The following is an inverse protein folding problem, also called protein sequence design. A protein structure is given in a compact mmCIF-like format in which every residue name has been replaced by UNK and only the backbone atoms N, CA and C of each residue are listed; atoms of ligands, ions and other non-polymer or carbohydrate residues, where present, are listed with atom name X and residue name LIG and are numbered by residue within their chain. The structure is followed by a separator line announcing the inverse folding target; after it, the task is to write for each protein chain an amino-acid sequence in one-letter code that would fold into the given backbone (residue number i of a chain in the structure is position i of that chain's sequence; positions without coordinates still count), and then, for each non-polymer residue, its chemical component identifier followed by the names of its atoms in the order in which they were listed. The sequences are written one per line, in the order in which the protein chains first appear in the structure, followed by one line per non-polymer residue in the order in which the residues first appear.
data_IF_300885538968
#
_entry.id   IF_300885538968
#
_cell.length_a   1.000
_cell.length_b   1.000
_cell.length_c   1.000
_cell.angle_alpha   90.00
_cell.angle_beta   90.00
_cell.angle_gamma   90.00
#
_symmetry.space_group_name_H-M   'P 1'
#
loop_
_entity.id
_entity.type
_entity.pdbx_description
1 polymer ?
#
# COMPACT_ATOMS: atom_id res chain seq x y z
N UNK A 1 7.71 -6.92 7.53
CA UNK A 1 6.60 -6.47 7.77
C UNK A 1 5.77 -7.24 6.94
N UNK A 2 4.39 -7.82 7.21
CA UNK A 2 3.42 -8.33 5.82
C UNK A 2 3.02 -7.23 5.64
N UNK A 3 2.81 -6.76 4.11
CA UNK A 3 1.88 -5.83 3.20
C UNK A 3 0.41 -6.38 3.27
N UNK A 4 -0.21 -5.77 3.64
CA UNK A 4 -2.02 -6.44 4.26
C UNK A 4 -2.71 -5.74 2.78
N UNK A 5 -3.05 -6.55 1.64
CA UNK A 5 -4.19 -5.78 0.83
C UNK A 5 -5.53 -6.13 0.88
N UNK A 6 -6.32 -5.61 0.18
CA UNK A 6 -7.99 -5.57 0.07
C UNK A 6 -8.32 -5.76 -1.12
N UNK A 7 -9.59 -6.98 -1.72
CA UNK A 7 -10.21 -6.40 -2.29
C UNK A 7 -11.13 -5.87 -1.86
N UNK A 8 -12.14 -5.48 -3.12
CA UNK A 8 -13.05 -4.33 -3.30
C UNK A 8 -13.94 -4.65 -3.76
N UNK A 9 -14.94 -4.28 -3.75
CA UNK A 9 -15.68 -3.74 -5.21
C UNK A 9 -16.56 -2.78 -4.83
N UNK A 10 -16.81 -1.52 -6.01
CA UNK A 10 -16.81 -0.42 -6.12
C UNK A 10 -18.24 -0.50 -6.21
N UNK A 11 -19.41 -0.40 -5.30
CA UNK A 11 -20.67 -0.15 -5.06
C UNK A 11 -21.13 1.22 -5.66
N UNK A 12 -21.96 1.85 -6.61
CA UNK A 12 -22.24 3.24 -6.65
C UNK A 12 -23.73 3.12 -6.47
N UNK A 13 -23.51 3.44 -5.64
CA UNK A 13 -25.11 4.30 -5.11
C UNK A 13 -25.96 5.20 -5.80
N UNK A 14 -26.83 4.48 -7.36
CA UNK A 14 -27.41 5.44 -7.80
C UNK A 14 -28.98 4.79 -7.70
N UNK A 15 -29.81 5.44 -7.13
CA UNK A 15 -31.52 4.41 -7.03
C UNK A 15 -31.55 4.65 -8.56
N UNK A 16 -32.15 3.53 -8.82
CA UNK A 16 -32.45 3.58 -10.13
C UNK A 16 -33.98 4.81 -10.61
N UNK A 17 -33.93 5.55 -11.65
CA UNK A 17 -35.20 6.14 -11.82
C UNK A 17 -36.02 5.04 -12.64
N UNK A 18 -37.11 4.64 -12.20
CA UNK A 18 -37.97 3.66 -12.67
C UNK A 18 -38.51 3.59 -13.71
N UNK A 19 -38.27 4.61 -14.28
CA UNK A 19 -38.45 4.76 -16.03
C UNK A 19 -37.07 4.51 -17.27
N UNK A 20 -35.71 4.45 -16.58
CA UNK A 20 -34.29 3.77 -17.12
C UNK A 20 -34.03 2.61 -16.99
N UNK A 21 -33.85 1.76 -18.23
CA UNK A 21 -33.60 0.83 -18.64
C UNK A 21 -32.12 0.69 -17.05
N UNK A 22 -32.22 -0.42 -16.53
CA UNK A 22 -31.20 -0.63 -15.93
C UNK A 22 -29.95 -0.71 -16.14
N UNK A 23 -28.80 0.82 -15.93
CA UNK A 23 -27.98 0.55 -16.22
C UNK A 23 -26.61 -0.10 -15.83
N UNK A 24 -26.15 -1.07 -16.75
CA UNK A 24 -25.06 -2.34 -16.18
C UNK A 24 -24.51 -1.83 -15.32
N UNK A 25 -24.80 -2.26 -13.96
CA UNK A 25 -23.95 -2.16 -12.30
C UNK A 25 -22.67 -2.65 -13.15
N UNK A 26 -21.77 -2.27 -13.10
CA UNK A 26 -20.39 -2.20 -13.29
C UNK A 26 -19.77 -2.62 -12.23
N UNK A 27 -19.90 -3.38 -11.35
CA UNK A 27 -19.29 -3.92 -10.56
C UNK A 27 -18.02 -4.01 -10.55
N UNK A 28 -16.57 -3.23 -10.01
CA UNK A 28 -15.33 -3.55 -10.38
C UNK A 28 -14.39 -4.07 -9.44
N UNK A 29 -13.59 -5.05 -9.36
CA UNK A 29 -13.34 -6.25 -8.61
C UNK A 29 -11.50 -5.52 -8.57
N UNK A 30 -11.46 -4.84 -7.08
CA UNK A 30 -9.97 -4.61 -7.15
C UNK A 30 -9.00 -4.86 -5.98
N UNK A 31 -7.58 -5.46 -6.12
CA UNK A 31 -6.97 -5.85 -4.92
C UNK A 31 -6.26 -4.69 -4.92
N UNK A 32 -6.20 -4.10 -3.50
CA UNK A 32 -5.22 -2.71 -3.33
C UNK A 32 -4.84 -3.01 -2.15
N UNK A 33 -3.65 -2.54 -1.63
CA UNK A 33 -3.05 -2.17 -0.56
C UNK A 33 -3.75 -1.09 0.37
N UNK A 34 -3.70 -1.57 1.49
CA UNK A 34 -4.66 -0.85 3.12
C UNK A 34 -4.07 0.50 2.63
N UNK A 35 -2.75 0.84 1.92
CA UNK A 35 -2.27 2.42 2.29
C UNK A 35 -2.88 2.97 1.27
N UNK A 36 -3.74 2.60 0.26
CA UNK A 36 -4.74 3.36 -0.87
C UNK A 36 -5.51 4.26 0.24
N UNK A 37 -6.17 3.57 1.15
CA UNK A 37 -7.60 4.08 1.69
C UNK A 37 -6.79 4.93 2.94
N UNK A 38 -6.06 5.10 3.46
CA UNK A 38 -5.52 6.31 4.45
C UNK A 38 -5.96 7.62 4.34
N UNK A 39 -6.13 8.38 2.91
CA UNK A 39 -6.54 9.65 2.83
C UNK A 39 -8.44 9.61 3.06
N UNK A 40 -8.93 7.90 2.64
CA UNK A 40 -10.67 8.00 3.27
C UNK A 40 -10.70 7.71 4.65
N UNK A 41 -10.03 6.76 4.76
CA UNK A 41 -10.28 6.06 6.22
C UNK A 41 -8.69 6.27 6.92
N UNK A 42 -8.59 7.24 7.85
CA UNK A 42 -7.24 7.37 8.22
C UNK A 42 -6.51 6.42 9.45
N UNK A 43 -7.90 5.68 10.22
CA UNK A 43 -7.35 4.52 11.01
C UNK A 43 -7.03 3.40 9.96
N UNK A 44 -7.59 3.00 8.86
CA UNK A 44 -6.54 1.91 8.14
C UNK A 44 -5.11 1.78 8.00
N UNK A 45 -4.75 3.51 8.43
CA UNK A 45 -2.99 3.62 8.28
C UNK A 45 -2.11 3.21 9.36
N UNK A 46 -2.99 2.54 10.28
CA UNK A 46 -2.55 2.26 11.72
C UNK A 46 -1.67 0.75 11.59
N UNK A 47 -2.31 0.18 10.15
CA UNK A 47 -1.61 -0.98 9.66
C UNK A 47 0.15 -0.60 9.13
N UNK A 48 0.15 0.23 8.99
CA UNK A 48 1.69 0.34 8.43
C UNK A 48 2.62 0.98 9.56
N UNK A 49 1.90 1.18 11.19
CA UNK A 49 3.13 1.47 11.91
C UNK A 49 4.11 -0.09 12.09
N UNK A 50 5.69 0.44 12.17
CA UNK A 50 6.41 -1.22 12.29
C UNK A 50 6.13 -1.63 13.20
N UNK A 51 6.33 -3.08 13.35
CA UNK A 51 6.09 -4.05 14.65
C UNK A 51 4.75 -4.34 15.11
N UNK A 52 3.71 -3.22 14.88
CA UNK A 52 3.10 -3.66 15.74
C UNK A 52 1.19 -4.91 15.43
N UNK A 53 1.66 -5.09 13.70
CA UNK A 53 1.00 -6.11 13.24
C UNK A 53 1.81 -7.41 12.22
N UNK A 54 3.11 -7.62 13.03
CA UNK A 54 3.52 -8.12 12.15
C UNK A 54 3.62 -9.85 11.88
N UNK A 55 2.59 -10.56 12.98
CA UNK A 55 2.25 -11.54 13.16
C UNK A 55 1.10 -11.40 12.18
N UNK A 56 0.78 -12.73 11.81
CA UNK A 56 -0.67 -12.75 10.41
C UNK A 56 -1.89 -12.70 11.79
N UNK A 57 -1.81 -13.58 12.94
CA UNK A 57 -2.71 -13.63 13.63
C UNK A 57 -3.25 -12.47 14.54
N UNK A 58 -1.82 -11.82 14.39
CA UNK A 58 -2.31 -10.40 14.88
C UNK A 58 -3.33 -9.62 13.99
N UNK A 59 -2.66 -10.24 12.72
CA UNK A 59 -3.63 -8.70 11.95
C UNK A 59 -5.26 -9.55 11.71
N UNK A 60 -5.46 -10.89 11.65
CA UNK A 60 -6.77 -11.68 11.31
C UNK A 60 -7.16 -10.86 12.75
N UNK A 61 -6.47 -11.00 13.68
CA UNK A 61 -7.46 -10.23 15.28
C UNK A 61 -8.23 -8.91 15.04
N UNK A 62 -7.42 -8.04 14.32
CA UNK A 62 -7.65 -6.78 14.12
C UNK A 62 -8.56 -6.45 12.79
N UNK A 63 -8.61 -6.88 11.58
CA UNK A 63 -9.19 -6.59 10.81
C UNK A 63 -10.77 -7.95 10.61
N UNK A 64 -11.09 -8.87 12.20
CA UNK A 64 -12.16 -9.28 12.36
C UNK A 64 -12.33 -8.24 13.42
N UNK A 65 -12.16 -7.49 14.34
CA UNK A 65 -12.25 -7.13 15.37
C UNK A 65 -13.76 -6.23 15.18
N UNK A 66 -14.73 -5.61 15.78
CA UNK A 66 -15.67 -4.48 15.97
C UNK A 66 -15.10 -3.33 15.62
N UNK A 67 -14.02 -2.79 16.37
CA UNK A 67 -13.42 -1.51 16.13
C UNK A 67 -13.01 -1.54 14.53
N UNK A 68 -12.34 -2.30 13.83
CA UNK A 68 -12.11 -2.51 12.40
C UNK A 68 -13.32 -2.19 11.65
N UNK A 69 -14.22 -2.63 11.91
CA UNK A 69 -16.00 -2.93 11.07
C UNK A 69 -16.33 -1.44 11.56
N UNK A 70 -16.23 -0.93 12.95
CA UNK A 70 -16.85 0.46 12.51
C UNK A 70 -15.86 1.85 12.28
N UNK A 71 -14.80 1.36 12.86
CA UNK A 71 -13.69 2.52 12.30
C UNK A 71 -13.09 2.83 10.94
N UNK A 72 -13.13 1.70 10.45
CA UNK A 72 -12.36 1.40 8.95
C UNK A 72 -13.38 1.23 8.08
N UNK A 73 -14.05 -0.37 8.14
CA UNK A 73 -14.82 -0.55 7.12
C UNK A 73 -16.07 0.45 6.56
N UNK A 74 -16.72 0.56 7.89
CA UNK A 74 -17.98 1.45 7.61
C UNK A 74 -17.49 3.08 6.98
N UNK A 75 -16.19 3.58 7.01
CA UNK A 75 -15.73 4.78 6.78
C UNK A 75 -15.64 4.40 5.13
N UNK A 76 -14.95 3.08 4.59
CA UNK A 76 -14.40 2.90 3.30
C UNK A 76 -15.53 2.95 2.73
N UNK A 77 -16.67 2.02 2.71
CA UNK A 77 -18.13 1.78 2.73
C UNK A 77 -18.94 3.55 2.50
N UNK A 78 -18.81 3.93 3.40
CA UNK A 78 -19.61 5.31 2.99
C UNK A 78 -18.78 6.26 1.85
N UNK A 79 -17.57 5.87 1.60
CA UNK A 79 -17.04 6.41 0.04
C UNK A 79 -17.16 5.69 -0.92
N UNK A 80 -17.71 4.72 -1.36
CA UNK A 80 -18.48 3.54 -1.96
C UNK A 80 -17.98 2.03 -2.32
N UNK A 81 -16.95 1.65 -1.51
CA UNK A 81 -16.35 0.56 -1.36
C UNK A 81 -16.60 -0.35 -0.82
N UNK A 82 -16.98 -1.46 -1.24
CA UNK A 82 -17.12 -2.95 -0.27
C UNK A 82 -16.23 -4.19 -0.11
N UNK A 83 -15.19 -3.60 1.41
CA UNK A 83 -14.17 -4.83 1.43
C UNK A 83 -15.08 -6.35 1.52
N UNK A 84 -14.31 -7.09 0.22
CA UNK A 84 -14.76 -8.63 0.89
C UNK A 84 -14.35 -9.34 1.84
N UNK A 85 -12.51 -9.73 1.58
CA UNK A 85 -11.74 -10.41 2.45
C UNK A 85 -10.64 -9.54 2.35
N UNK A 86 -9.78 -9.83 3.74
CA UNK A 86 -8.44 -9.49 3.55
C UNK A 86 -7.60 -10.58 3.75
N UNK A 87 -6.46 -10.44 3.36
CA UNK A 87 -5.46 -10.77 3.39
C UNK A 87 -4.00 -10.64 3.24
N UNK A 88 -3.08 -10.89 3.98
CA UNK A 88 -1.57 -10.58 4.30
C UNK A 88 -0.73 -11.73 2.91
N UNK A 89 0.24 -10.66 1.95
CA UNK A 89 0.98 -10.75 1.56
C UNK A 89 2.43 -10.77 1.73
N UNK A 90 3.57 -11.09 1.41
CA UNK A 90 4.84 -11.12 1.88
C UNK A 90 4.97 -10.19 2.74
N UNK A 91 6.53 -9.83 3.79
CA UNK A 91 6.58 -8.94 3.72
C UNK A 91 7.35 -7.47 2.88
N UNK A 92 7.38 -5.83 3.86
CA UNK A 92 7.62 -5.28 3.02
C UNK A 92 9.61 -5.45 3.00
N UNK A 93 9.95 -5.84 1.71
CA UNK A 93 11.27 -5.22 1.53
C UNK A 93 11.20 -4.13 0.78
N UNK A 94 12.69 -3.21 1.16
CA UNK A 94 13.52 -2.32 0.73
C UNK A 94 14.70 -2.49 -0.59
N UNK A 95 14.19 -2.44 -2.00
CA UNK A 95 14.50 -2.75 -2.76
C UNK A 95 15.27 -0.55 -3.95
N UNK A 96 16.15 -0.93 -4.22
CA UNK A 96 16.87 0.30 -4.91
C UNK A 96 16.80 0.39 -6.18
N UNK A 97 16.86 1.66 -7.06
CA UNK A 97 16.78 1.49 -8.35
C UNK A 97 18.26 1.17 -8.82
N UNK A 98 17.91 0.73 -9.76
CA UNK A 98 19.44 0.00 -10.82
C UNK A 98 20.12 1.37 -11.13
N UNK A 99 21.03 1.62 -10.82
CA UNK A 99 22.29 2.52 -11.00
C UNK A 99 22.77 3.79 -9.68
N UNK A 100 22.00 3.62 -8.82
CA UNK A 100 22.34 4.33 -7.77
C UNK A 100 23.34 3.68 -7.08
N UNK A 101 23.26 2.45 -6.50
CA UNK A 101 24.58 1.67 -5.81
C UNK A 101 24.06 -0.32 -5.55
N UNK A 102 24.50 -0.86 -6.04
CA UNK A 102 24.39 -2.25 -5.60
C UNK A 102 24.50 -3.07 -4.17
N UNK A 103 24.37 -1.52 -3.28
CA UNK A 103 24.87 -2.10 -1.51
C UNK A 103 23.31 -2.16 -1.37
N UNK A 104 23.08 -3.25 -0.39
CA UNK A 104 21.95 -3.85 0.17
C UNK A 104 21.59 -2.50 0.96
N UNK A 105 20.35 -2.42 1.59
CA UNK A 105 20.29 -1.01 2.60
C UNK A 105 20.44 -2.70 4.03
N UNK A 106 21.44 -2.34 4.97
CA UNK A 106 21.43 -2.73 6.42
C UNK A 106 21.40 -1.86 7.42
N UNK A 107 21.70 -0.64 7.48
CA UNK A 107 21.31 0.26 8.98
C UNK A 107 20.40 0.91 8.63
N UNK A 108 19.54 1.87 9.22
CA UNK A 108 18.96 3.17 9.19
C UNK A 108 19.82 4.25 8.60
N UNK A 109 20.88 4.30 8.36
CA UNK A 109 21.94 5.23 7.64
C UNK A 109 22.37 5.30 6.94
N UNK A 110 21.93 3.68 5.69
CA UNK A 110 21.96 3.71 4.46
C UNK A 110 20.83 4.18 3.62
N UNK A 111 19.86 5.31 4.52
CA UNK A 111 18.48 5.08 3.73
C UNK A 111 18.55 7.07 3.91
N UNK A 112 20.04 7.66 4.48
CA UNK A 112 19.86 9.15 4.86
C UNK A 112 20.16 9.58 3.42
N UNK A 113 19.25 10.61 2.93
CA UNK A 113 19.10 11.41 1.88
C UNK A 113 18.21 10.34 0.44
N UNK A 114 17.98 9.23 0.88
CA UNK A 114 17.62 8.20 -0.53
C UNK A 114 15.62 8.77 -0.70
N UNK A 115 15.73 9.20 -1.99
CA UNK A 115 14.34 9.51 -2.16
C UNK A 115 13.54 8.45 -2.15
N UNK A 116 12.73 8.05 -0.99
CA UNK A 116 12.61 6.59 -1.03
C UNK A 116 10.28 7.17 -1.13
N UNK A 117 9.89 6.07 -2.05
CA UNK A 117 9.00 6.23 -2.87
C UNK A 117 7.86 5.48 -1.81
N UNK A 118 7.03 6.12 -1.48
CA UNK A 118 5.69 5.64 -0.15
C UNK A 118 4.40 5.61 -0.89
N UNK A 119 3.77 5.15 -0.50
CA UNK A 119 1.96 5.24 -0.64
C UNK A 119 1.35 6.77 -0.12
N UNK A 120 0.33 7.00 -0.01
CA UNK A 120 -0.61 8.22 0.61
C UNK A 120 -0.68 8.26 1.70
N UNK A 121 0.01 7.34 2.69
CA UNK A 121 0.33 6.73 3.99
C UNK A 121 1.29 7.80 4.84
N UNK A 122 0.26 8.71 5.29
CA UNK A 122 1.44 9.67 6.56
C UNK A 122 2.22 8.81 7.76
N UNK A 123 1.80 7.98 7.81
CA UNK A 123 2.76 7.01 8.93
C UNK A 123 4.16 6.22 8.19
N UNK A 124 3.96 5.90 6.76
CA UNK A 124 4.59 5.06 6.33
C UNK A 124 5.79 6.83 5.93
N UNK A 125 4.98 7.73 5.42
CA UNK A 125 6.30 9.06 5.35
C UNK A 125 6.76 9.48 6.70
N UNK A 126 6.43 9.85 7.45
CA UNK A 126 6.96 9.79 8.90
C UNK A 126 7.98 8.90 9.30
N UNK A 127 7.62 7.72 9.54
CA UNK A 127 8.68 6.69 9.17
C UNK A 127 10.11 6.97 8.62
N UNK A 128 10.17 6.58 7.40
CA UNK A 128 10.94 6.99 6.36
C UNK A 128 11.50 8.03 6.95
N UNK A 129 10.58 9.67 6.97
CA UNK A 129 11.73 10.77 7.46
C UNK A 129 12.38 10.52 8.99
N UNK A 130 11.75 9.75 9.86
CA UNK A 130 12.57 9.38 10.90
C UNK A 130 14.07 8.54 10.71
N UNK A 131 13.90 8.19 9.61
CA UNK A 131 14.79 7.44 9.93
C UNK A 131 16.19 8.13 8.42
N UNK A 132 15.64 9.74 8.51
CA UNK A 132 16.64 10.56 7.67
C UNK A 132 16.44 10.02 5.87
N UNK A 133 15.35 9.30 5.64
CA UNK A 133 15.39 9.26 3.87
C UNK A 133 14.23 10.57 3.43
N UNK A 134 14.24 10.73 2.21
CA UNK A 134 13.13 11.78 1.81
C UNK A 134 11.74 10.81 1.11
N UNK A 135 10.71 10.71 1.72
CA UNK A 135 9.54 10.09 1.68
C UNK A 135 8.66 10.70 0.40
N UNK A 136 9.08 10.36 -1.16
CA UNK A 136 8.37 10.67 -1.97
C UNK A 136 6.94 9.89 -2.31
N UNK A 137 6.20 10.94 -2.14
CA UNK A 137 4.79 10.19 -2.39
C UNK A 137 4.02 10.23 -3.64
N UNK A 138 4.02 8.74 -4.37
CA UNK A 138 3.58 8.80 -5.56
C UNK A 138 2.61 7.40 -6.23
N UNK A 139 1.90 7.13 -6.33
CA UNK A 139 0.92 6.30 -6.65
C UNK A 139 0.94 4.98 -6.80
N UNK A 140 0.48 3.98 -6.82
CA UNK A 140 1.30 2.51 -7.19
C UNK A 140 1.57 2.53 -9.00
N UNK A 141 0.72 2.72 -9.82
CA UNK A 141 0.27 2.82 -11.09
C UNK A 141 1.96 3.37 -11.57
N UNK A 142 2.22 4.94 -10.70
CA UNK A 142 3.47 5.55 -11.59
C UNK A 142 4.11 5.37 -10.68
N UNK A 143 4.48 4.31 -10.40
CA UNK A 143 5.92 4.35 -9.61
C UNK A 143 6.89 3.60 -10.37
N UNK A 144 6.58 2.46 -11.67
CA UNK A 144 7.86 1.98 -12.01
C UNK A 144 8.70 3.23 -12.73
N UNK A 145 7.47 4.53 -13.89
CA UNK A 145 7.56 5.19 -14.06
C UNK A 145 8.66 6.18 -13.39
N UNK A 146 8.24 6.79 -12.16
CA UNK A 146 9.10 7.35 -11.10
C UNK A 146 10.32 6.74 -10.62
N UNK A 147 10.46 5.90 -10.81
CA UNK A 147 11.58 4.95 -10.00
C UNK A 147 12.62 4.82 -11.76
N UNK A 148 12.26 4.88 -13.21
CA UNK A 148 13.09 5.25 -13.79
C UNK A 148 13.58 6.40 -14.29
N UNK A 149 12.92 7.33 -13.72
CA UNK A 149 13.31 8.60 -13.85
C UNK A 149 13.85 9.13 -12.91
N UNK A 150 13.89 8.56 -11.82
CA UNK A 150 14.82 8.98 -10.77
C UNK A 150 13.84 9.86 -9.76
N UNK A 151 12.38 10.08 -10.37
CA UNK A 151 12.03 11.09 -9.06
C UNK A 151 11.86 10.10 -7.39
N UNK A 152 12.14 8.82 -7.33
CA UNK A 152 12.18 8.06 -6.28
C UNK A 152 13.58 7.04 -6.99
N UNK A 153 13.94 6.96 -5.63
CA UNK A 153 15.77 6.12 -5.88
C UNK A 153 14.91 4.67 -4.94
N UNK A 154 14.27 4.30 -3.89
CA UNK A 154 13.75 3.64 -3.59
C UNK A 154 12.43 3.35 -3.06
N UNK A 155 11.89 1.88 -2.77
CA UNK A 155 10.57 1.74 -2.94
C UNK A 155 10.57 0.58 -1.67
N UNK A 156 9.36 0.47 -1.34
CA UNK A 156 8.73 -0.76 -0.12
C UNK A 156 8.23 -2.02 -0.24
N UNK A 157 7.83 -2.25 -1.39
CA UNK A 157 6.40 -3.33 -1.73
C UNK A 157 7.26 -4.65 -1.12
N UNK A 158 5.68 -5.46 -0.85
CA UNK A 158 6.32 -6.76 -1.19
C UNK A 158 7.12 -7.62 -1.94
N UNK A 159 7.59 -8.55 -2.21
CA UNK A 159 8.57 -9.42 -3.09
C UNK A 159 7.95 -9.90 -4.69
N UNK A 160 6.46 -10.28 -4.69
CA UNK A 160 6.02 -10.77 -5.20
C UNK A 160 5.05 -9.74 -6.16
N UNK A 161 5.07 -8.65 -5.38
CA UNK A 161 4.43 -7.31 -6.20
C UNK A 161 5.66 -7.37 -6.44
N UNK A 162 7.07 -6.93 -6.83
CA UNK A 162 7.81 -6.60 -7.71
C UNK A 162 8.33 -7.23 -8.77
N UNK A 163 7.99 -8.82 -8.79
CA UNK A 163 7.63 -9.57 -9.85
C UNK A 163 6.41 -9.54 -10.62
N UNK A 164 5.35 -9.29 -10.24
CA UNK A 164 4.12 -9.28 -10.74
C UNK A 164 4.05 -7.75 -11.24
N UNK A 165 4.70 -6.70 -11.19
CA UNK A 165 4.48 -5.62 -11.71
C UNK A 165 5.89 -5.06 -12.41
N UNK A 166 6.35 -6.27 -12.83
CA UNK A 166 7.54 -5.93 -13.75
C UNK A 166 8.91 -5.39 -13.17
N UNK A 167 9.04 -4.57 -11.82
CA UNK A 167 10.05 -3.99 -11.45
C UNK A 167 11.61 -5.03 -11.46
N UNK A 168 11.76 -6.29 -11.89
CA UNK A 168 13.37 -6.87 -11.91
C UNK A 168 13.89 -6.29 -12.55
N UNK A 169 13.56 -5.40 -14.05
CA UNK A 169 14.61 -4.72 -14.76
C UNK A 169 14.80 -3.58 -14.38
N UNK A 170 14.49 -2.77 -13.74
CA UNK A 170 14.38 -1.33 -13.16
C UNK A 170 14.88 -1.26 -11.48
N UNK A 171 14.72 -2.24 -10.66
CA UNK A 171 15.72 -2.11 -9.60
C UNK A 171 16.92 -3.02 -9.44
N UNK A 172 17.75 -2.50 -8.61
CA UNK A 172 18.72 -3.69 -8.02
C UNK A 172 18.84 -3.76 -6.35
N UNK A 173 19.12 -5.27 -6.37
CA UNK A 173 19.19 -5.14 -4.41
C UNK A 173 17.77 -5.11 -4.19
N UNK A 174 17.78 -5.83 -3.06
CA UNK A 174 16.78 -5.57 -2.08
C UNK A 174 17.25 -6.13 -0.31
N UNK A 175 16.73 -5.32 0.36
CA UNK A 175 16.79 -6.38 1.76
C UNK A 175 15.77 -7.00 2.18
N UNK A 176 15.84 -8.27 2.41
CA UNK A 176 14.17 -8.74 3.22
C UNK A 176 14.89 -9.03 4.30
N UNK A 177 13.60 -8.92 5.45
CA UNK A 177 13.83 -9.40 6.69
C UNK A 177 13.37 -10.31 7.04
#
# INVERSE_FOLDING_TARGET
MPSCRWTFTRSVPNRPNPTTRPSQFLASFRVLSNSNFAPFAPAVDMINLPYWCGENQRFVNLVTSDIWQKEVVSRVRAKGFKPLFFFCIDPRTAAKRKGLDDKPFKTPDDLKGIKFRVPGSKILQQFYRLLGANPTPVAWGETPTAIKQGVADALDPAVEALYAFGFKDILSGGTSN
#
